data_IF_891130323288
#
_entry.id   IF_891130323288
#
_cell.length_a   1.000
_cell.length_b   1.000
_cell.length_c   1.000
_cell.angle_alpha   90.00
_cell.angle_beta   90.00
_cell.angle_gamma   90.00
#
_symmetry.space_group_name_H-M   'P 1'
#
loop_
_entity.id
_entity.type
_entity.pdbx_description
1 polymer ?
#
# COMPACT_ATOMS: atom_id res chain seq x y z
N UNK A 1 -18.33 3.64 -21.10
CA UNK A 1 -17.08 3.74 -21.03
C UNK A 1 -16.62 2.16 -21.48
N UNK A 2 -17.59 1.18 -20.45
CA UNK A 2 -17.58 -0.46 -20.90
C UNK A 2 -16.61 -0.92 -22.48
N UNK A 3 -16.43 -0.06 -23.19
CA UNK A 3 -15.99 -0.32 -24.37
C UNK A 3 -14.57 -0.40 -24.49
N UNK A 4 -13.92 0.56 -23.45
CA UNK A 4 -12.22 0.52 -24.08
C UNK A 4 -11.49 -0.40 -22.80
N UNK A 5 -11.02 -1.60 -23.47
CA UNK A 5 -10.27 -2.64 -22.21
C UNK A 5 -8.87 -2.03 -22.65
N UNK A 6 -8.89 -1.36 -23.56
CA UNK A 6 -7.13 -0.92 -23.83
C UNK A 6 -7.30 0.50 -24.10
N UNK A 7 -6.60 1.29 -23.84
CA UNK A 7 -6.23 3.02 -24.16
C UNK A 7 -4.76 3.24 -24.10
N UNK A 8 -3.98 3.46 -25.21
CA UNK A 8 -3.08 4.32 -26.01
C UNK A 8 -3.07 5.54 -25.01
N UNK A 9 -2.01 6.04 -24.42
CA UNK A 9 -1.48 6.89 -23.88
C UNK A 9 -0.10 7.65 -24.11
N UNK A 10 -0.07 8.76 -24.46
CA UNK A 10 1.34 9.36 -25.28
C UNK A 10 1.34 10.58 -24.53
N UNK A 11 2.37 11.00 -23.33
CA UNK A 11 2.72 11.94 -22.53
C UNK A 11 3.95 12.23 -23.02
N UNK A 12 3.41 14.35 -24.04
CA UNK A 12 4.61 14.84 -24.28
C UNK A 12 4.91 15.30 -23.06
N UNK A 13 6.97 15.95 -23.04
CA UNK A 13 7.16 15.96 -22.33
C UNK A 13 7.99 17.37 -22.96
N UNK A 14 7.90 18.70 -22.35
CA UNK A 14 8.93 19.16 -23.30
C UNK A 14 10.54 19.45 -23.33
N UNK A 15 10.80 19.42 -24.39
CA UNK A 15 11.97 18.54 -24.91
C UNK A 15 12.88 17.21 -24.44
N UNK A 16 12.02 16.58 -24.19
CA UNK A 16 11.94 14.93 -23.79
C UNK A 16 11.40 14.80 -24.84
N UNK A 17 11.96 12.73 -25.01
CA UNK A 17 10.90 12.10 -25.92
C UNK A 17 9.44 11.68 -25.57
N UNK A 18 8.64 11.52 -25.99
CA UNK A 18 7.30 11.25 -25.75
C UNK A 18 6.87 10.00 -24.74
N UNK A 19 6.91 9.62 -24.13
CA UNK A 19 5.91 8.67 -23.45
C UNK A 19 5.53 7.84 -23.83
N UNK A 20 5.42 6.79 -24.44
CA UNK A 20 3.93 6.29 -24.94
C UNK A 20 3.58 4.60 -23.89
N UNK A 21 2.61 4.32 -23.46
CA UNK A 21 2.16 3.54 -22.72
C UNK A 21 0.81 3.21 -23.02
N UNK A 22 0.52 1.74 -22.86
CA UNK A 22 -0.23 0.68 -23.72
C UNK A 22 -1.12 0.35 -22.55
N UNK A 23 -2.18 1.55 -22.05
CA UNK A 23 -2.45 1.02 -20.48
C UNK A 23 -4.19 0.16 -20.88
N UNK A 24 -4.42 -0.91 -19.53
CA UNK A 24 -5.08 -1.74 -19.70
C UNK A 24 -5.92 -1.49 -18.71
N UNK A 25 -7.24 -1.76 -18.99
CA UNK A 25 -7.90 -1.18 -17.98
C UNK A 25 -7.92 -2.43 -16.86
N UNK A 26 -8.18 -2.12 -15.51
CA UNK A 26 -8.03 -2.55 -14.44
C UNK A 26 -9.15 -3.04 -13.28
N UNK A 27 -10.22 -3.75 -13.00
CA UNK A 27 -11.27 -3.67 -12.37
C UNK A 27 -11.24 -3.89 -10.92
N UNK A 28 -12.23 -3.30 -9.76
CA UNK A 28 -12.08 -4.19 -8.40
C UNK A 28 -10.74 -3.99 -7.65
N UNK A 29 -10.24 -2.86 -8.11
CA UNK A 29 -8.93 -2.54 -6.32
C UNK A 29 -10.14 -1.50 -6.03
N UNK A 30 -10.71 -0.57 -6.21
CA UNK A 30 -12.25 -0.17 -5.31
C UNK A 30 -13.24 -0.19 -6.42
N UNK A 31 -14.73 -0.57 -5.88
CA UNK A 31 -15.57 0.23 -6.63
C UNK A 31 -16.46 1.57 -5.59
N UNK A 32 -17.63 2.15 -6.48
CA UNK A 32 -18.55 2.89 -6.11
C UNK A 32 -19.53 2.35 -4.62
N UNK A 33 -19.15 1.14 -4.02
CA UNK A 33 -19.21 0.31 -3.13
C UNK A 33 -18.48 0.24 -2.15
N UNK A 34 -17.34 0.21 -2.19
CA UNK A 34 -16.74 0.64 -1.15
C UNK A 34 -16.50 1.12 -0.12
N UNK A 35 -17.01 0.73 1.24
CA UNK A 35 -17.45 1.67 2.28
C UNK A 35 -16.15 2.51 2.70
N UNK A 36 -16.38 3.77 3.37
CA UNK A 36 -15.82 4.83 3.86
C UNK A 36 -16.14 4.81 5.22
N UNK A 37 -15.31 4.01 6.79
CA UNK A 37 -15.86 4.69 7.39
C UNK A 37 -15.10 5.94 8.51
N UNK A 38 -16.18 6.36 9.00
CA UNK A 38 -15.75 7.85 9.92
C UNK A 38 -15.89 7.59 11.32
N UNK A 39 -14.11 7.35 11.81
CA UNK A 39 -14.26 6.59 12.93
C UNK A 39 -14.61 8.11 13.86
N UNK A 40 -15.40 8.32 14.93
CA UNK A 40 -15.79 9.43 15.61
C UNK A 40 -15.04 8.98 17.30
N UNK A 41 -14.84 9.89 17.87
CA UNK A 41 -13.95 9.79 19.14
C UNK A 41 -14.69 11.01 19.97
N UNK A 42 -15.40 11.10 21.15
CA UNK A 42 -15.75 12.56 21.54
C UNK A 42 -15.04 13.13 22.57
N UNK A 43 -13.40 12.98 22.31
CA UNK A 43 -12.34 13.72 22.44
C UNK A 43 -11.31 13.43 23.08
N UNK A 44 -11.29 11.96 24.32
CA UNK A 44 -10.70 11.78 24.84
C UNK A 44 -10.05 10.32 24.04
N UNK A 45 -9.07 9.50 24.44
CA UNK A 45 -8.01 8.32 24.17
C UNK A 45 -8.76 7.17 24.66
N UNK A 46 -9.27 7.61 25.68
CA UNK A 46 -9.96 6.48 26.52
C UNK A 46 -11.56 5.87 25.89
N UNK A 47 -11.88 7.10 25.45
CA UNK A 47 -13.28 6.57 24.53
C UNK A 47 -13.15 5.68 23.58
N UNK A 48 -14.27 5.30 23.39
CA UNK A 48 -14.48 3.97 22.45
C UNK A 48 -14.53 4.77 21.23
N UNK A 49 -14.03 4.66 20.00
CA UNK A 49 -13.96 4.94 18.86
C UNK A 49 -14.98 4.33 17.91
N UNK A 50 -16.23 4.81 17.43
CA UNK A 50 -17.21 4.64 16.57
C UNK A 50 -16.99 4.45 15.36
N UNK A 51 -17.56 3.81 14.38
CA UNK A 51 -17.49 4.32 12.90
C UNK A 51 -18.83 4.44 12.33
N UNK A 52 -19.05 5.06 11.73
CA UNK A 52 -19.87 5.40 10.70
C UNK A 52 -19.95 5.17 9.32
N UNK A 53 -21.21 4.60 8.86
CA UNK A 53 -20.20 3.83 7.47
C UNK A 53 -21.21 4.70 6.24
N UNK A 54 -20.35 4.96 5.50
CA UNK A 54 -20.76 6.02 3.80
C UNK A 54 -20.18 4.85 2.41
N UNK A 55 -20.54 5.57 1.62
CA UNK A 55 -20.26 4.64 0.52
C UNK A 55 -19.46 6.13 -0.45
N UNK A 56 -18.30 5.41 -0.87
CA UNK A 56 -17.47 6.13 -1.82
C UNK A 56 -18.51 7.16 -2.56
N UNK A 57 -19.50 6.54 -3.64
CA UNK A 57 -20.76 7.55 -4.14
C UNK A 57 -21.36 8.26 -3.73
N UNK A 58 -21.59 8.16 -2.40
CA UNK A 58 -22.71 9.12 -1.29
C UNK A 58 -21.66 10.25 -0.92
N UNK A 59 -20.45 10.27 -1.11
CA UNK A 59 -20.04 11.48 -0.37
C UNK A 59 -19.62 12.25 -1.92
N UNK A 60 -18.74 11.69 -2.59
CA UNK A 60 -18.32 12.43 -4.13
C UNK A 60 -19.06 12.42 -5.35
N UNK A 61 -19.75 13.54 -5.73
CA UNK A 61 -19.97 12.90 -6.83
C UNK A 61 -19.06 13.11 -8.16
N UNK A 62 -17.75 13.17 -8.02
CA UNK A 62 -16.48 13.26 -8.72
C UNK A 62 -15.83 11.81 -8.42
N UNK A 63 -16.52 10.97 -7.75
CA UNK A 63 -15.62 9.37 -7.80
C UNK A 63 -16.91 8.65 -8.09
N UNK A 64 -18.02 9.33 -9.12
CA UNK A 64 -19.01 8.07 -9.42
C UNK A 64 -18.49 7.40 -10.88
N UNK A 65 -17.60 8.25 -11.43
CA UNK A 65 -17.03 7.32 -12.69
C UNK A 65 -15.00 7.30 -12.41
N UNK A 66 -15.15 6.34 -12.16
CA UNK A 66 -13.16 6.12 -11.46
C UNK A 66 -12.98 4.84 -12.91
N UNK A 67 -11.75 4.94 -13.38
CA UNK A 67 -11.12 3.75 -13.96
C UNK A 67 -10.08 4.02 -14.37
N UNK A 68 -9.38 2.80 -13.89
CA UNK A 68 -8.05 2.32 -13.59
C UNK A 68 -7.32 1.56 -14.41
N UNK A 69 -6.27 1.69 -14.95
CA UNK A 69 -5.62 1.41 -15.76
C UNK A 69 -3.99 1.39 -15.80
N UNK A 70 -3.52 -0.08 -16.66
CA UNK A 70 -2.43 -0.02 -15.78
C UNK A 70 -1.03 -0.76 -17.15
N UNK A 71 -0.12 0.06 -17.22
CA UNK A 71 0.83 -0.69 -18.14
C UNK A 71 1.47 -1.20 -17.74
N UNK A 72 1.82 -2.46 -17.32
CA UNK A 72 3.06 -3.27 -16.72
C UNK A 72 4.69 -2.88 -17.03
N UNK A 73 4.60 -2.96 -18.22
CA UNK A 73 5.70 -3.68 -18.83
C UNK A 73 6.66 -1.94 -18.61
N UNK A 74 6.31 -0.77 -18.84
CA UNK A 74 6.13 0.56 -18.61
C UNK A 74 6.14 0.99 -16.39
N UNK A 75 5.70 0.16 -15.86
CA UNK A 75 5.05 0.11 -14.63
C UNK A 75 4.92 1.25 -14.06
N UNK A 76 3.46 1.66 -15.24
CA UNK A 76 2.62 2.79 -15.33
C UNK A 76 1.42 2.35 -14.49
N UNK A 77 0.47 3.13 -13.63
CA UNK A 77 -1.01 2.73 -13.11
C UNK A 77 -1.35 4.48 -13.19
N UNK A 78 -2.31 4.21 -14.13
CA UNK A 78 -3.09 5.69 -14.43
C UNK A 78 -4.57 5.41 -13.70
N UNK A 79 -5.17 6.49 -13.41
CA UNK A 79 -6.64 6.51 -12.55
C UNK A 79 -7.41 7.75 -13.53
N UNK A 80 -8.42 7.87 -13.61
CA UNK A 80 -8.62 8.57 -14.47
C UNK A 80 -9.89 8.74 -13.64
N UNK A 81 -10.50 10.23 -13.63
CA UNK A 81 -11.72 10.80 -12.16
C UNK A 81 -12.30 11.69 -13.30
N UNK A 82 -13.58 11.59 -13.79
CA UNK A 82 -14.32 11.52 -14.31
C UNK A 82 -15.65 12.68 -13.30
N UNK A 83 -15.39 14.16 -14.24
CA UNK A 83 -16.40 14.84 -13.47
C UNK A 83 -17.12 15.78 -14.16
N UNK A 84 -18.30 14.62 -14.43
CA UNK A 84 -19.29 15.12 -15.65
C UNK A 84 -18.99 14.96 -16.84
N UNK A 85 -19.41 15.28 -18.01
CA UNK A 85 -19.67 15.07 -19.24
C UNK A 85 -18.12 15.60 -19.83
N UNK A 86 -17.49 16.43 -19.73
CA UNK A 86 -16.60 17.32 -20.24
C UNK A 86 -14.84 16.86 -19.30
N UNK A 87 -14.80 16.72 -17.97
CA UNK A 87 -13.69 16.88 -17.24
C UNK A 87 -13.57 15.73 -16.65
N UNK A 88 -12.19 15.57 -17.17
CA UNK A 88 -11.50 14.17 -16.47
C UNK A 88 -10.23 14.81 -15.95
N UNK A 89 -9.78 13.75 -15.01
CA UNK A 89 -8.83 14.39 -13.74
C UNK A 89 -7.71 13.03 -14.56
N UNK A 90 -6.27 12.94 -14.88
CA UNK A 90 -5.48 11.93 -14.91
C UNK A 90 -4.56 11.93 -13.75
N UNK A 91 -4.37 11.10 -12.91
CA UNK A 91 -3.47 10.64 -12.01
C UNK A 91 -3.01 9.72 -12.10
N UNK A 92 -1.87 9.13 -11.61
CA UNK A 92 -0.89 7.99 -11.59
C UNK A 92 0.70 8.03 -11.21
N UNK A 93 1.14 6.75 -11.18
CA UNK A 93 2.31 6.71 -11.02
C UNK A 93 3.10 6.24 -12.51
N UNK A 94 4.26 6.24 -12.77
CA UNK A 94 5.14 6.22 -14.06
C UNK A 94 6.00 5.98 -13.32
N UNK A 95 6.63 4.51 -12.95
CA UNK A 95 7.95 4.23 -12.14
C UNK A 95 7.98 4.47 -11.06
N UNK A 96 9.14 5.86 -10.84
CA UNK A 96 8.68 6.52 -9.40
C UNK A 96 8.47 8.02 -9.96
N UNK A 97 7.80 8.46 -10.90
CA UNK A 97 7.40 9.42 -11.28
C UNK A 97 5.74 9.56 -10.79
N UNK A 98 4.83 10.73 -10.19
CA UNK A 98 4.03 10.93 -10.29
C UNK A 98 3.40 12.14 -11.35
N UNK A 99 2.10 11.50 -12.12
CA UNK A 99 1.44 12.25 -12.88
C UNK A 99 0.56 13.09 -12.00
N UNK A 100 0.16 13.88 -12.05
CA UNK A 100 -0.86 15.11 -11.25
C UNK A 100 -1.35 15.99 -12.43
N UNK A 101 -2.54 16.09 -12.30
CA UNK A 101 -3.03 17.23 -13.13
C UNK A 101 -3.10 18.39 -12.08
N UNK A 102 -3.05 19.76 -12.80
CA UNK A 102 -3.33 21.27 -11.95
C UNK A 102 -4.49 21.69 -11.83
N UNK A 103 -4.54 22.86 -11.34
CA UNK A 103 -6.16 23.59 -11.45
C UNK A 103 -6.18 23.96 -12.90
N UNK A 104 -5.22 24.62 -13.36
CA UNK A 104 -5.00 25.05 -14.34
C UNK A 104 -5.28 24.22 -15.77
N UNK A 105 -5.39 22.44 -16.09
CA UNK A 105 -5.44 21.37 -16.27
C UNK A 105 -4.37 21.24 -17.32
N UNK A 106 -3.21 21.67 -16.48
CA UNK A 106 -1.79 21.02 -17.26
C UNK A 106 -1.59 19.86 -16.16
N UNK A 107 -0.73 18.88 -16.67
CA UNK A 107 -0.12 17.77 -16.28
C UNK A 107 1.68 18.16 -15.57
N UNK A 108 1.96 18.23 -14.68
CA UNK A 108 3.43 17.83 -14.40
C UNK A 108 3.78 16.05 -13.96
N UNK A 109 5.03 15.89 -14.79
CA UNK A 109 5.36 14.43 -14.38
C UNK A 109 6.70 14.79 -12.90
N UNK A 110 6.29 14.57 -11.75
CA UNK A 110 7.32 14.67 -10.75
C UNK A 110 7.84 13.99 -10.35
N UNK A 111 9.82 13.72 -10.05
CA UNK A 111 10.45 12.68 -9.45
C UNK A 111 10.05 12.92 -8.02
N UNK A 112 9.46 11.75 -7.41
CA UNK A 112 9.52 11.68 -5.67
C UNK A 112 10.88 11.90 -5.35
N UNK A 113 11.57 12.69 -5.09
CA UNK A 113 13.02 12.82 -4.20
C UNK A 113 12.94 13.17 -2.63
N UNK A 114 13.53 12.27 -2.02
CA UNK A 114 13.35 12.31 -0.61
C UNK A 114 15.00 13.44 -0.41
N UNK A 115 14.88 14.74 0.39
CA UNK A 115 15.95 15.45 0.28
C UNK A 115 16.89 14.95 2.18
N UNK A 116 17.67 13.86 1.20
CA UNK A 116 18.54 13.27 2.28
C UNK A 116 20.17 13.92 2.23
N UNK A 117 20.55 14.77 2.68
CA UNK A 117 22.24 15.36 2.69
C UNK A 117 23.05 14.20 3.28
N UNK A 118 22.48 13.57 4.02
CA UNK A 118 23.48 12.54 4.73
C UNK A 118 22.98 11.21 4.75
N UNK A 119 23.92 10.30 4.67
CA UNK A 119 23.88 8.59 4.66
C UNK A 119 24.20 7.98 3.21
N UNK A 120 25.41 8.11 2.74
CA UNK A 120 25.89 6.97 2.23
C UNK A 120 26.40 6.42 2.36
N UNK A 121 25.14 5.15 2.71
CA UNK A 121 25.45 4.00 3.37
C UNK A 121 26.21 2.83 2.17
N UNK A 122 27.44 2.48 1.80
CA UNK A 122 28.22 1.89 1.25
C UNK A 122 27.38 0.05 0.70
N UNK A 123 26.81 -0.34 1.79
CA UNK A 123 25.81 -1.77 1.48
C UNK A 123 24.90 -1.10 0.69
N UNK A 124 24.25 0.30 0.02
CA UNK A 124 23.32 0.54 -0.93
C UNK A 124 23.54 0.78 -2.52
N UNK A 125 24.95 0.69 -2.26
CA UNK A 125 26.29 0.64 -3.51
C UNK A 125 26.50 -0.43 -4.27
N UNK A 126 26.09 -1.71 -4.02
CA UNK A 126 25.82 -2.94 -4.03
C UNK A 126 24.88 -3.62 -5.12
N UNK A 127 23.70 -2.53 -5.13
CA UNK A 127 22.41 -3.12 -5.37
C UNK A 127 21.94 -3.09 -7.11
N UNK A 128 22.21 -3.65 -7.94
CA UNK A 128 21.89 -3.57 -9.42
C UNK A 128 20.41 -3.60 -9.16
N UNK A 129 19.99 -2.66 -10.65
CA UNK A 129 18.58 -2.52 -11.02
C UNK A 129 18.49 -3.99 -11.62
N UNK A 130 17.54 -4.84 -11.68
CA UNK A 130 16.94 -5.66 -12.50
C UNK A 130 16.10 -5.29 -13.38
N UNK A 131 16.05 -5.52 -15.18
CA UNK A 131 15.28 -4.69 -16.23
C UNK A 131 14.50 -5.88 -16.43
N UNK A 132 13.05 -5.41 -16.45
CA UNK A 132 11.82 -6.51 -16.45
C UNK A 132 11.21 -6.81 -15.54
N UNK A 133 10.20 -6.84 -15.43
CA UNK A 133 9.63 -8.16 -14.48
C UNK A 133 9.33 -9.46 -15.48
N UNK A 134 10.40 -10.01 -14.83
CA UNK A 134 9.43 -11.55 -15.35
C UNK A 134 8.31 -12.27 -14.97
N UNK A 135 7.54 -12.97 -15.66
CA UNK A 135 6.62 -13.40 -15.48
C UNK A 135 6.72 -14.74 -13.65
N UNK A 136 5.86 -14.51 -12.86
CA UNK A 136 6.34 -15.47 -11.62
C UNK A 136 4.92 -16.30 -11.65
N UNK A 137 5.67 -17.80 -11.44
CA UNK A 137 4.86 -18.74 -11.30
C UNK A 137 5.03 -19.70 -9.71
N UNK A 138 3.95 -19.09 -9.17
CA UNK A 138 3.90 -19.74 -7.60
C UNK A 138 3.87 -20.95 -7.24
N UNK A 139 2.69 -21.91 -8.38
CA UNK A 139 2.37 -23.16 -7.98
C UNK A 139 1.60 -23.41 -7.47
N UNK A 140 0.98 -22.37 -7.41
CA UNK A 140 -0.46 -22.01 -6.69
C UNK A 140 -1.78 -23.21 -7.76
N UNK A 141 -2.31 -24.23 -7.03
CA UNK A 141 -3.40 -24.91 -7.45
C UNK A 141 -4.57 -23.78 -7.45
N UNK A 142 -4.50 -22.44 -6.89
CA UNK A 142 -5.82 -21.73 -7.07
C UNK A 142 -5.17 -20.50 -8.32
N UNK A 143 -6.24 -20.41 -8.97
CA UNK A 143 -6.31 -19.14 -10.34
C UNK A 143 -6.05 -17.99 -10.19
N UNK A 144 -6.59 -17.42 -9.32
CA UNK A 144 -6.64 -16.07 -8.73
C UNK A 144 -7.00 -16.10 -7.45
N UNK A 145 -6.02 -15.16 -6.79
CA UNK A 145 -5.97 -14.75 -5.38
C UNK A 145 -6.13 -13.44 -4.82
N UNK A 146 -7.63 -12.75 -4.38
CA UNK A 146 -7.92 -11.25 -3.63
C UNK A 146 -8.15 -11.22 -2.56
N UNK A 147 -6.82 -10.19 -2.25
CA UNK A 147 -6.17 -9.87 -0.86
C UNK A 147 -7.21 -8.53 -0.76
N UNK A 148 -8.17 -9.01 0.30
CA UNK A 148 -8.82 -7.05 0.48
C UNK A 148 -8.43 -7.11 1.70
N UNK A 149 -7.72 -5.64 1.31
CA UNK A 149 -7.62 -4.70 2.30
C UNK A 149 -7.79 -3.80 2.74
N UNK A 150 -8.02 -3.69 4.02
CA UNK A 150 -8.93 -2.54 4.64
C UNK A 150 -7.59 -1.33 4.64
N UNK A 151 -8.11 -0.15 4.61
CA UNK A 151 -7.35 0.87 5.00
C UNK A 151 -7.34 1.74 6.11
N UNK A 152 -6.64 1.58 7.34
CA UNK A 152 -6.78 2.61 8.28
C UNK A 152 -5.80 4.00 8.43
N UNK A 153 -6.76 5.22 7.90
CA UNK A 153 -5.83 6.39 7.78
C UNK A 153 -5.33 7.21 9.54
N UNK A 154 -4.28 7.25 9.71
CA UNK A 154 -3.63 8.20 10.64
C UNK A 154 -4.34 9.70 10.20
N UNK A 155 -5.01 10.33 11.56
CA UNK A 155 -5.34 12.07 11.97
C UNK A 155 -3.92 12.53 10.77
N UNK A 156 -2.97 12.46 10.94
CA UNK A 156 -1.91 13.33 9.87
C UNK A 156 -1.76 12.96 8.33
N UNK A 157 -2.70 11.59 8.00
CA UNK A 157 -3.14 11.15 6.85
C UNK A 157 -4.07 12.04 6.29
N UNK A 158 -4.93 12.47 7.01
CA UNK A 158 -6.63 12.74 6.64
C UNK A 158 -6.75 14.39 7.29
N UNK A 159 -5.77 15.02 6.85
CA UNK A 159 -5.52 16.29 6.60
C UNK A 159 -6.33 16.94 5.87
N UNK A 160 -6.52 17.01 4.63
CA UNK A 160 -6.86 17.07 3.32
C UNK A 160 -8.65 16.97 3.47
N UNK A 161 -8.93 17.55 2.47
CA UNK A 161 -10.20 17.27 1.83
C UNK A 161 -10.74 15.69 1.85
N UNK A 162 -11.71 15.39 2.43
CA UNK A 162 -11.62 13.58 2.54
C UNK A 162 -12.13 13.36 0.80
N UNK A 163 -12.32 14.33 -0.04
CA UNK A 163 -12.66 13.55 -1.78
C UNK A 163 -11.23 13.57 -1.91
N UNK A 164 -9.92 14.41 -2.28
CA UNK A 164 -8.64 14.42 -1.99
C UNK A 164 -8.16 13.46 -1.72
N UNK A 165 -8.21 12.93 -0.59
CA UNK A 165 -7.28 11.89 0.35
C UNK A 165 -7.53 10.53 -0.55
N UNK A 166 -8.74 10.43 -0.50
CA UNK A 166 -9.51 9.09 -0.27
C UNK A 166 -9.56 8.65 -2.68
N UNK A 167 -9.19 9.97 -3.38
CA UNK A 167 -8.45 10.03 -4.86
C UNK A 167 -7.03 9.54 -5.01
N UNK A 168 -6.31 10.12 -3.94
CA UNK A 168 -4.80 10.07 -4.05
C UNK A 168 -4.57 8.26 -3.68
N UNK A 169 -5.58 7.86 -2.46
CA UNK A 169 -5.38 6.83 -2.09
C UNK A 169 -5.97 5.90 -3.05
N UNK A 170 -6.86 5.91 -3.88
CA UNK A 170 -7.33 5.47 -5.12
C UNK A 170 -6.22 5.07 -6.17
N UNK A 171 -5.52 5.82 -6.17
CA UNK A 171 -4.34 6.17 -7.16
C UNK A 171 -2.98 5.26 -6.72
N UNK A 172 -2.79 5.52 -5.23
CA UNK A 172 -2.08 4.63 -4.52
C UNK A 172 -1.99 3.51 -4.86
N UNK A 173 -3.29 2.90 -4.00
CA UNK A 173 -3.02 1.51 -4.40
C UNK A 173 -3.75 0.43 -5.90
N UNK A 174 -3.97 1.81 -6.74
CA UNK A 174 -3.66 1.23 -8.39
C UNK A 174 -2.07 0.49 -8.91
N UNK A 175 -1.42 1.43 -7.76
CA UNK A 175 -0.02 1.44 -8.13
C UNK A 175 0.45 0.24 -7.31
N UNK A 176 0.29 -0.11 -6.04
CA UNK A 176 0.54 -1.52 -5.18
C UNK A 176 -0.40 -2.77 -6.05
N UNK A 177 -1.28 -2.34 -6.20
CA UNK A 177 -1.69 -3.78 -7.12
C UNK A 177 -1.06 -4.16 -8.77
N UNK A 178 -0.54 -3.10 -9.31
CA UNK A 178 0.39 -3.49 -10.48
C UNK A 178 1.47 -4.17 -9.95
N UNK A 179 1.91 -3.79 -8.85
CA UNK A 179 3.50 -4.33 -8.75
C UNK A 179 3.00 -6.06 -8.67
N UNK A 180 1.84 -6.48 -8.27
CA UNK A 180 1.08 -7.85 -8.37
C UNK A 180 0.83 -8.47 -9.72
N UNK A 181 0.62 -7.71 -10.73
CA UNK A 181 0.71 -8.08 -12.12
C UNK A 181 1.43 -9.39 -12.64
N UNK A 182 2.89 -9.65 -11.88
CA UNK A 182 3.60 -10.39 -12.49
C UNK A 182 3.33 -11.84 -12.02
N UNK A 183 2.45 -11.95 -11.10
CA UNK A 183 2.14 -13.19 -10.77
C UNK A 183 1.30 -14.24 -11.69
N UNK A 184 1.04 -15.47 -11.99
CA UNK A 184 0.16 -15.79 -13.09
C UNK A 184 -0.50 -17.34 -12.74
N UNK A 185 0.15 -17.78 -11.43
CA UNK A 185 -0.21 -18.67 -10.89
C UNK A 185 0.32 -18.64 -9.46
N UNK A 186 -0.48 -18.34 -8.65
CA UNK A 186 -1.84 -17.52 -9.09
C UNK A 186 -2.07 -16.33 -9.31
N UNK A 187 -2.69 -15.87 -10.15
CA UNK A 187 -3.18 -14.40 -9.98
C UNK A 187 -3.13 -13.28 -8.88
N UNK A 188 -2.59 -12.89 -8.49
CA UNK A 188 -2.53 -12.20 -7.49
C UNK A 188 -3.08 -10.38 -7.65
N UNK A 189 -4.35 -10.32 -6.73
CA UNK A 189 -4.70 -8.96 -6.99
C UNK A 189 -4.88 -8.19 -5.50
N UNK A 190 -4.81 -7.34 -5.51
CA UNK A 190 -5.23 -5.95 -4.68
C UNK A 190 -6.54 -5.36 -4.53
N UNK A 191 -7.25 -5.70 -3.40
CA UNK A 191 -8.50 -5.35 -3.55
C UNK A 191 -9.04 -3.92 -2.04
N UNK A 192 -9.61 -2.93 -2.16
CA UNK A 192 -9.57 -2.09 -1.20
C UNK A 192 -10.89 -2.14 -0.75
N UNK A 193 -11.00 -3.50 0.14
CA UNK A 193 -12.45 -3.57 0.92
C UNK A 193 -12.83 -2.66 1.98
N UNK A 194 -12.36 -1.65 2.43
CA UNK A 194 -12.70 -0.27 3.00
C UNK A 194 -11.16 1.05 3.21
N UNK A 195 -12.10 2.03 3.64
CA UNK A 195 -11.15 2.96 4.20
C UNK A 195 -11.99 3.41 5.32
N UNK A 196 -10.76 3.28 6.32
CA UNK A 196 -11.18 4.16 7.89
C UNK A 196 -10.86 5.41 7.95
N UNK A 197 -11.69 6.56 7.82
CA UNK A 197 -10.81 8.20 7.80
C UNK A 197 -11.40 8.32 9.54
N UNK A 198 -9.95 9.18 10.09
CA UNK A 198 -10.41 9.72 11.00
C UNK A 198 -11.34 11.09 11.16
N UNK A 199 -12.25 11.53 11.73
CA UNK A 199 -12.67 12.61 12.04
C UNK A 199 -11.92 13.82 12.92
N UNK A 200 -11.05 13.30 13.41
CA UNK A 200 -10.49 13.77 14.48
C UNK A 200 -8.83 12.95 14.86
N UNK A 201 -8.37 13.54 15.83
CA UNK A 201 -6.65 12.52 16.17
C UNK A 201 -7.32 11.92 17.14
N UNK A 202 -8.18 11.52 18.00
CA UNK A 202 -8.88 11.07 18.90
C UNK A 202 -9.30 9.94 17.94
N UNK A 203 -9.69 9.79 16.83
CA UNK A 203 -10.33 8.62 16.37
C UNK A 203 -9.30 7.24 15.94
N UNK A 204 -7.86 7.94 15.88
CA UNK A 204 -6.72 7.04 15.66
C UNK A 204 -6.38 6.11 16.86
N UNK A 205 -7.07 5.38 17.87
CA UNK A 205 -6.57 5.71 19.01
C UNK A 205 -5.00 4.22 19.10
N UNK A 206 -4.97 3.33 17.61
CA UNK A 206 -4.15 2.79 17.32
C UNK A 206 -2.79 3.24 17.34
N UNK A 207 -2.73 4.08 16.13
CA UNK A 207 -2.05 5.61 16.23
C UNK A 207 -1.35 6.06 17.50
N UNK A 208 -2.10 6.37 18.37
CA UNK A 208 -1.80 7.76 19.15
C UNK A 208 -1.70 7.10 20.37
N UNK A 209 -1.60 5.57 20.54
CA UNK A 209 -1.24 4.73 21.61
C UNK A 209 0.72 4.25 21.26
N UNK A 210 0.63 4.41 19.73
CA UNK A 210 1.94 4.20 19.73
C UNK A 210 2.81 5.61 19.19
N UNK A 211 2.36 6.13 19.60
CA UNK A 211 3.22 7.96 19.68
C UNK A 211 4.30 8.08 20.67
N UNK A 212 4.88 8.27 20.20
CA UNK A 212 5.83 9.34 21.19
C UNK A 212 7.18 10.09 20.60
N UNK A 213 7.81 10.99 21.61
CA UNK A 213 8.43 12.22 21.78
C UNK A 213 10.05 11.72 21.52
N UNK A 214 11.02 12.39 21.15
CA UNK A 214 12.55 11.68 21.17
C UNK A 214 12.49 12.85 22.24
N UNK A 215 13.34 12.58 23.45
CA UNK A 215 13.95 14.07 24.45
C UNK A 215 14.82 14.81 23.77
N UNK A 216 14.66 16.18 23.64
CA UNK A 216 15.18 17.29 23.00
C UNK A 216 14.48 17.51 21.23
N UNK A 217 13.32 16.26 21.17
CA UNK A 217 13.03 17.01 19.66
C UNK A 217 11.83 17.28 19.70
N UNK A 218 11.43 17.66 19.40
CA UNK A 218 9.59 18.18 18.65
C UNK A 218 9.15 17.33 18.26
N UNK A 219 9.02 16.80 17.50
CA UNK A 219 8.71 15.65 16.68
C UNK A 219 8.01 14.63 17.11
N UNK A 220 6.78 14.56 17.05
CA UNK A 220 6.52 12.91 17.27
C UNK A 220 6.48 11.92 15.97
N UNK A 221 6.71 10.51 16.85
CA UNK A 221 7.08 9.62 15.73
C UNK A 221 6.32 8.02 16.27
N UNK A 222 6.03 7.17 15.70
CA UNK A 222 5.29 6.03 15.64
C UNK A 222 6.11 4.93 16.02
N UNK A 223 6.12 4.26 16.93
CA UNK A 223 7.32 3.49 18.01
C UNK A 223 7.00 2.22 16.87
N UNK A 224 7.67 1.61 16.39
CA UNK A 224 7.71 0.45 15.79
C UNK A 224 7.22 -0.77 16.13
N UNK A 225 7.87 -1.25 17.50
CA UNK A 225 7.29 -2.13 18.29
C UNK A 225 5.49 -2.13 18.65
N UNK A 226 5.37 -0.86 19.06
CA UNK A 226 3.90 -0.83 19.27
C UNK A 226 2.82 -0.42 18.56
N UNK A 227 3.12 -0.18 17.13
CA UNK A 227 2.42 0.04 16.20
C UNK A 227 1.14 -1.09 15.44
N UNK A 228 2.01 -2.14 15.17
CA UNK A 228 1.34 -3.65 15.26
C UNK A 228 0.48 -3.99 16.20
N UNK A 229 0.80 -3.90 17.15
CA UNK A 229 0.73 -4.72 18.40
C UNK A 229 -0.75 -3.75 18.68
N UNK A 230 -0.71 -2.42 18.65
CA UNK A 230 -1.77 -1.72 19.03
C UNK A 230 -2.90 -1.31 18.15
N UNK A 231 -2.53 -2.01 16.37
CA UNK A 231 -3.65 -2.16 15.96
C UNK A 231 -3.96 -3.59 15.84
N UNK A 232 -3.73 -4.60 16.42
CA UNK A 232 -4.04 -5.98 16.92
C UNK A 232 -5.29 -5.67 17.45
N UNK A 233 -4.61 -5.47 18.81
CA UNK A 233 -5.78 -5.22 19.90
C UNK A 233 -7.11 -4.19 19.89
N UNK A 234 -6.71 -3.27 18.39
CA UNK A 234 -7.96 -2.26 18.83
C UNK A 234 -8.79 -3.43 17.23
N UNK A 235 -8.39 -3.92 16.62
CA UNK A 235 -9.07 -4.41 15.36
C UNK A 235 -9.00 -5.95 15.35
N UNK A 236 -8.35 -6.48 15.78
CA UNK A 236 -8.56 -7.94 16.18
C UNK A 236 -9.13 -8.85 17.24
N UNK A 237 -9.11 -8.37 18.46
CA UNK A 237 -9.76 -8.43 19.65
C UNK A 237 -10.92 -9.12 19.48
N UNK A 238 -10.92 -10.07 20.19
CA UNK A 238 -12.33 -10.88 19.98
C UNK A 238 -13.36 -10.38 20.49
N UNK A 239 -13.28 -9.84 21.48
CA UNK A 239 -13.66 -8.92 22.18
C UNK A 239 -14.16 -7.62 21.72
N UNK A 240 -13.28 -7.02 20.69
CA UNK A 240 -13.89 -5.19 20.22
C UNK A 240 -15.00 -5.40 18.92
N UNK A 241 -14.57 -6.21 18.08
CA UNK A 241 -15.57 -6.90 17.19
C UNK A 241 -15.79 -5.87 15.93
N UNK A 242 -14.48 -4.83 16.50
CA UNK A 242 -15.20 -3.31 15.14
C UNK A 242 -15.39 -3.25 13.84
N UNK A 243 -14.88 -4.67 13.32
CA UNK A 243 -15.40 -4.92 11.74
C UNK A 243 -15.71 -6.44 12.00
N UNK A 244 -16.41 -7.07 10.80
CA UNK A 244 -16.54 -8.78 10.28
C UNK A 244 -15.37 -8.74 10.16
N UNK A 245 -14.82 -10.11 10.63
CA UNK A 245 -13.59 -10.91 9.96
C UNK A 245 -13.63 -11.16 8.14
N UNK A 246 -14.81 -10.93 8.08
CA UNK A 246 -14.63 -11.84 6.30
C UNK A 246 -14.82 -10.12 5.51
N UNK A 247 -14.41 -9.07 5.87
CA UNK A 247 -14.73 -7.09 5.47
C UNK A 247 -13.50 -7.39 4.79
N UNK A 248 -12.05 -8.34 5.58
CA UNK A 248 -10.63 -8.02 5.12
C UNK A 248 -9.78 -9.23 5.28
N UNK A 249 -8.62 -9.11 4.76
CA UNK A 249 -8.06 -10.30 4.93
C UNK A 249 -6.30 -9.22 5.77
N UNK A 250 -6.56 -8.21 5.19
CA UNK A 250 -5.56 -7.57 6.10
C UNK A 250 -5.60 -6.63 6.37
N UNK A 251 -5.47 -5.88 7.17
CA UNK A 251 -5.67 -3.99 7.61
C UNK A 251 -4.16 -3.53 7.18
N UNK A 252 -4.14 -2.04 6.35
CA UNK A 252 -2.78 -1.72 6.99
C UNK A 252 -3.44 0.05 7.24
N UNK A 253 -2.91 0.10 8.11
CA UNK A 253 -2.28 1.57 8.22
C UNK A 253 -2.03 2.59 7.66
N UNK A 254 -1.92 3.26 7.87
CA UNK A 254 -1.35 4.49 6.97
C UNK A 254 -0.94 5.73 7.61
N UNK A 255 0.29 6.18 8.01
CA UNK A 255 0.45 7.51 8.24
C UNK A 255 1.81 8.16 7.79
N UNK A 256 1.04 9.79 8.59
CA UNK A 256 2.37 10.96 7.64
C UNK A 256 3.39 10.70 8.55
N UNK A 257 3.40 10.34 9.92
CA UNK A 257 4.54 10.45 10.57
C UNK A 257 5.75 9.36 9.80
N UNK A 258 7.05 10.16 11.34
CA UNK A 258 8.50 9.16 11.29
C UNK A 258 7.92 7.80 11.60
N UNK A 259 8.14 6.16 11.33
CA UNK A 259 8.25 5.40 11.98
C UNK A 259 9.65 4.99 12.34
N UNK A 260 9.99 5.00 14.12
CA UNK A 260 11.16 4.26 14.62
C UNK A 260 11.23 3.42 15.60
N UNK A 261 12.71 2.82 15.66
CA UNK A 261 13.03 2.07 16.46
C UNK A 261 13.24 2.87 17.87
N UNK A 262 13.54 2.21 19.23
CA UNK A 262 14.32 1.78 20.01
C UNK A 262 15.93 3.06 19.77
N UNK A 263 16.24 2.67 19.00
CA UNK A 263 17.92 2.94 19.08
C UNK A 263 17.51 4.49 17.81
N UNK A 264 16.44 4.80 18.12
CA UNK A 264 16.12 6.20 17.20
C UNK A 264 16.31 6.15 15.73
N UNK A 265 16.06 5.54 15.00
CA UNK A 265 16.47 5.03 13.29
C UNK A 265 14.98 5.22 12.90
N UNK A 266 14.68 6.57 12.35
CA UNK A 266 13.60 6.93 11.67
C UNK A 266 13.22 6.37 10.32
N UNK A 267 14.34 5.81 9.76
CA UNK A 267 13.99 5.01 8.26
C UNK A 267 13.20 3.90 7.93
N UNK A 268 12.32 3.61 9.00
CA UNK A 268 11.37 2.54 8.79
C UNK A 268 10.10 3.10 7.82
N UNK A 269 9.59 2.85 6.91
CA UNK A 269 8.85 3.01 6.15
C UNK A 269 7.50 2.28 6.01
N UNK A 270 7.74 0.96 6.84
CA UNK A 270 6.23 -0.36 6.82
C UNK A 270 7.36 -1.36 8.14
N UNK A 271 6.15 -1.92 8.91
CA UNK A 271 5.94 -2.99 9.35
C UNK A 271 4.84 -3.66 9.20
N UNK A 272 5.07 -4.88 8.98
CA UNK A 272 3.89 -6.22 8.77
C UNK A 272 4.47 -7.14 10.15
N UNK A 273 3.40 -7.88 10.32
CA UNK A 273 3.58 -9.27 10.67
C UNK A 273 3.47 -10.22 9.52
N UNK A 274 4.68 -10.73 10.06
CA UNK A 274 4.82 -12.19 8.75
C UNK A 274 3.93 -12.90 9.09
N UNK A 275 3.50 -13.40 7.72
CA UNK A 275 2.67 -14.58 7.94
C UNK A 275 2.91 -15.90 8.95
N UNK A 276 1.90 -16.44 9.16
CA UNK A 276 2.35 -17.77 10.45
C UNK A 276 2.69 -18.75 10.09
N UNK A 277 3.44 -19.12 8.54
CA UNK A 277 4.16 -20.44 7.99
C UNK A 277 5.33 -20.45 9.38
N UNK A 278 6.11 -19.20 9.61
CA UNK A 278 7.44 -19.23 10.27
C UNK A 278 7.06 -19.71 11.91
N UNK A 279 5.51 -19.40 12.64
CA UNK A 279 5.55 -19.88 13.63
C UNK A 279 4.47 -21.11 13.90
N UNK A 280 4.34 -21.68 12.66
CA UNK A 280 3.76 -23.35 12.78
C UNK A 280 4.64 -24.23 13.29
N UNK A 281 5.54 -24.21 14.39
CA UNK A 281 5.65 -24.99 15.20
C UNK A 281 4.48 -26.17 15.86
N UNK A 282 4.61 -26.81 15.61
CA UNK A 282 3.84 -28.16 16.36
C UNK A 282 2.22 -28.40 16.91
N UNK A 283 1.73 -27.17 16.77
CA UNK A 283 0.20 -26.79 17.41
C UNK A 283 -1.15 -26.81 17.24
N UNK A 284 -0.87 -26.18 15.63
CA UNK A 284 -2.25 -25.01 15.17
C UNK A 284 -2.98 -25.94 14.36
N UNK A 285 -4.11 -26.23 15.45
CA UNK A 285 -5.56 -26.73 15.21
C UNK A 285 -6.34 -25.82 15.33
N UNK A 286 -6.79 -25.15 13.78
CA UNK A 286 -7.61 -24.40 13.42
C UNK A 286 -7.37 -23.41 11.85
N UNK A 287 -8.22 -23.73 10.97
CA UNK A 287 -7.97 -23.40 9.55
C UNK A 287 -8.11 -21.75 9.85
N UNK A 288 -8.80 -21.01 10.32
CA UNK A 288 -9.21 -20.06 10.23
C UNK A 288 -8.24 -19.09 9.65
N UNK A 289 -8.06 -17.54 8.74
CA UNK A 289 -7.44 -16.76 8.79
C UNK A 289 -6.96 -15.67 9.46
N UNK A 290 -6.07 -15.38 10.40
CA UNK A 290 -6.16 -14.29 10.93
C UNK A 290 -5.93 -13.40 10.22
N UNK A 291 -7.12 -12.47 10.46
CA UNK A 291 -7.03 -10.93 9.78
C UNK A 291 -5.32 -10.50 9.98
N UNK A 292 -4.29 -9.88 9.04
CA UNK A 292 -3.28 -9.64 9.50
C UNK A 292 -3.04 -7.91 9.65
N UNK A 293 -1.98 -7.62 10.13
CA UNK A 293 -2.06 -5.76 10.50
C UNK A 293 -0.61 -5.61 10.26
N UNK A 294 -0.34 -4.27 9.46
CA UNK A 294 0.48 -3.91 8.92
C UNK A 294 0.14 -2.27 8.95
N UNK A 295 1.96 -1.25 9.56
CA UNK A 295 1.31 -0.04 9.46
C UNK A 295 2.65 0.51 8.26
N UNK A 296 2.39 1.42 7.53
CA UNK A 296 3.38 2.23 6.41
C UNK A 296 3.17 3.65 6.82
N UNK A 297 4.51 4.04 6.52
CA UNK A 297 4.62 5.76 6.03
C UNK A 297 4.50 5.96 4.76
N UNK A 298 3.61 6.79 4.92
CA UNK A 298 3.00 7.89 3.50
C UNK A 298 3.27 9.19 3.39
N UNK A 299 4.25 9.96 3.37
CA UNK A 299 3.86 11.32 3.75
C UNK A 299 3.27 12.06 1.89
N UNK A 300 1.87 12.16 2.34
CA UNK A 300 0.93 13.03 1.59
C UNK A 300 0.57 11.93 0.26
N UNK A 301 1.30 10.59 0.46
CA UNK A 301 0.36 9.61 -0.92
C UNK A 301 1.71 9.57 -1.54
N UNK A 302 2.67 10.82 -2.01
CA UNK A 302 3.29 11.12 -2.66
C UNK A 302 4.75 10.08 -3.11
N UNK A 303 4.36 9.13 -3.26
CA UNK A 303 5.56 8.07 -3.53
C UNK A 303 5.40 6.80 -2.09
N UNK A 304 6.52 5.47 -2.56
CA UNK A 304 6.35 4.30 -1.84
C UNK A 304 5.28 3.49 -1.94
N UNK A 305 4.28 3.37 -2.83
CA UNK A 305 3.58 2.33 -2.83
C UNK A 305 4.50 0.56 -2.95
N UNK A 306 5.65 0.68 -3.17
CA UNK A 306 5.90 -0.41 -3.16
C UNK A 306 6.21 -1.05 -1.17
N UNK A 307 5.95 -0.14 -0.62
CA UNK A 307 6.00 -0.49 0.83
C UNK A 307 4.84 -1.16 0.69
N UNK A 308 3.83 -0.16 0.56
CA UNK A 308 2.74 -1.53 0.95
C UNK A 308 2.68 -2.68 -0.07
N UNK A 309 3.26 -2.73 -1.10
CA UNK A 309 3.18 -4.02 -1.76
C UNK A 309 4.21 -5.11 -1.06
N UNK A 310 5.48 -4.55 -0.32
CA UNK A 310 6.44 -5.09 0.82
C UNK A 310 5.24 -5.56 1.67
N UNK A 311 4.72 -4.78 2.63
CA UNK A 311 4.01 -5.29 3.47
C UNK A 311 2.70 -6.70 3.49
N UNK A 312 2.37 -6.24 2.32
CA UNK A 312 1.56 -7.59 1.79
C UNK A 312 2.22 -8.83 1.45
N UNK A 313 3.31 -8.58 0.80
CA UNK A 313 4.17 -9.92 0.77
C UNK A 313 4.61 -10.42 1.82
N UNK A 314 4.99 -9.68 2.82
CA UNK A 314 5.47 -9.92 3.97
C UNK A 314 4.34 -11.07 4.53
N UNK A 315 3.23 -10.44 4.83
CA UNK A 315 2.15 -11.46 5.02
C UNK A 315 1.77 -12.69 3.95
N UNK A 316 1.59 -12.56 2.62
CA UNK A 316 2.23 -13.52 1.69
C UNK A 316 3.15 -14.67 1.79
N UNK A 317 3.52 -14.62 2.42
CA UNK A 317 4.97 -15.55 2.98
C UNK A 317 6.32 -15.14 2.66
N UNK A 318 6.70 -13.89 2.08
CA UNK A 318 7.49 -13.22 1.81
C UNK A 318 8.78 -13.58 3.21
N UNK A 319 10.09 -13.45 3.17
CA UNK A 319 10.72 -12.77 4.32
C UNK A 319 11.70 -11.62 3.67
N UNK A 320 11.81 -10.33 4.62
CA UNK A 320 13.22 -10.17 4.15
C UNK A 320 13.69 -10.58 3.79
N UNK A 321 15.05 -9.95 2.91
CA UNK A 321 16.65 -10.62 2.42
C UNK A 321 16.98 -11.23 3.67
N UNK A 322 17.33 -12.41 4.39
CA UNK A 322 18.04 -12.89 5.59
C UNK A 322 19.11 -12.63 5.31
N UNK A 323 19.76 -12.70 6.51
CA UNK A 323 21.74 -12.54 6.16
C UNK A 323 22.26 -14.27 5.19
N UNK A 324 21.01 -14.60 5.14
CA UNK A 324 21.69 -15.92 4.43
C UNK A 324 21.36 -15.83 3.01
N UNK A 325 20.64 -14.76 2.12
CA UNK A 325 20.30 -14.30 1.13
C UNK A 325 20.63 -12.66 0.66
N UNK A 326 21.27 -11.80 1.27
CA UNK A 326 22.06 -10.95 1.61
C UNK A 326 22.57 -10.31 0.91
N UNK A 327 23.57 -11.16 0.10
CA UNK A 327 24.62 -10.78 -0.36
C UNK A 327 25.13 -11.01 -1.98
N UNK A 328 24.00 -11.50 -2.91
CA UNK A 328 24.39 -11.33 -4.23
C UNK A 328 22.82 -11.31 -5.12
N UNK A 329 21.90 -12.12 -4.86
CA UNK A 329 21.00 -12.15 -6.28
C UNK A 329 19.38 -12.00 -5.81
N UNK A 330 18.89 -11.65 -4.62
CA UNK A 330 18.03 -11.16 -4.08
C UNK A 330 17.07 -9.56 -3.92
N UNK A 331 17.98 -8.66 -5.01
CA UNK A 331 17.38 -7.38 -4.83
C UNK A 331 15.86 -7.47 -5.92
N UNK A 332 15.46 -6.28 -4.73
CA UNK A 332 13.79 -6.21 -5.39
C UNK A 332 12.81 -5.49 -4.37
N UNK A 333 11.95 -5.40 -4.43
CA UNK A 333 10.73 -4.43 -3.53
C UNK A 333 10.95 -5.29 -1.59
N UNK A 334 11.15 -6.22 -1.63
CA UNK A 334 11.40 -6.49 -0.39
C UNK A 334 13.38 -6.21 0.31
N UNK A 335 14.08 -5.77 -0.62
CA UNK A 335 15.31 -4.85 0.23
C UNK A 335 15.12 -4.34 1.52
N UNK A 336 15.56 -4.55 2.67
CA UNK A 336 15.37 -4.02 4.12
C UNK A 336 15.78 -2.55 3.86
N UNK A 337 17.02 -2.19 3.37
CA UNK A 337 16.58 -0.82 3.43
C UNK A 337 16.61 0.10 1.88
N UNK A 338 16.15 0.26 1.97
CA UNK A 338 15.92 1.02 0.38
C UNK A 338 15.33 3.00 0.44
N UNK A 339 15.88 3.33 -0.08
CA UNK A 339 15.14 5.14 -0.33
C UNK A 339 14.01 4.84 -1.21
N UNK A 340 12.70 5.89 -0.56
CA UNK A 340 11.77 5.93 -1.50
C UNK A 340 11.94 6.65 -2.94
N UNK A 341 12.95 7.30 -3.45
CA UNK A 341 13.51 7.78 -4.72
C UNK A 341 13.66 7.03 -5.45
N UNK A 342 14.48 5.89 -5.25
CA UNK A 342 14.80 4.25 -6.02
C UNK A 342 14.82 3.14 -5.65
N UNK A 343 13.11 3.08 -5.23
CA UNK A 343 12.90 2.05 -4.54
C UNK A 343 12.65 1.19 -6.02
N UNK A 344 13.26 -0.25 -5.89
CA UNK A 344 12.63 -1.25 -6.72
C UNK A 344 11.88 -2.39 -6.91
N UNK A 345 11.23 -1.47 -8.20
CA UNK A 345 9.50 -2.26 -8.31
C UNK A 345 9.35 -3.72 -8.48
N UNK A 346 10.82 -4.26 -8.60
CA UNK A 346 10.33 -5.46 -9.02
C UNK A 346 10.49 -6.52 -7.97
N UNK A 347 10.52 -7.69 -7.74
CA UNK A 347 10.43 -8.76 -7.18
C UNK A 347 11.86 -9.97 -7.50
N UNK A 348 12.32 -9.98 -5.93
CA UNK A 348 13.69 -10.78 -6.23
C UNK A 348 13.24 -12.53 -6.50
N UNK A 349 14.09 -13.11 -7.28
CA UNK A 349 14.01 -14.47 -7.01
C UNK A 349 13.99 -15.24 -5.68
N UNK A 350 14.39 -14.65 -4.51
CA UNK A 350 14.34 -15.21 -3.56
C UNK A 350 12.67 -15.20 -2.97
N UNK A 351 11.91 -13.64 -2.97
CA UNK A 351 10.65 -13.40 -2.44
C UNK A 351 10.13 -13.99 -3.57
N UNK A 352 10.11 -14.92 -4.60
CA UNK A 352 9.31 -15.58 -5.07
C UNK A 352 9.11 -16.69 -4.93
N UNK A 353 10.02 -17.26 -4.45
CA UNK A 353 10.58 -18.70 -4.08
C UNK A 353 10.06 -18.60 -2.30
N UNK A 354 10.15 -17.76 -1.86
CA UNK A 354 9.08 -17.92 -0.45
C UNK A 354 7.86 -17.72 -0.62
N UNK A 355 7.68 -17.10 -1.16
CA UNK A 355 6.32 -16.86 -1.65
C UNK A 355 5.83 -18.29 -2.48
N UNK A 356 6.32 -19.42 -3.10
CA UNK A 356 5.86 -19.87 -3.76
C UNK A 356 5.94 -21.33 -2.79
N UNK A 357 6.71 -21.19 -1.60
CA UNK A 357 6.71 -22.05 -0.49
C UNK A 357 5.32 -22.07 -0.03
N UNK A 358 5.10 -20.71 0.82
CA UNK A 358 3.68 -20.28 1.26
C UNK A 358 2.21 -20.95 0.36
N UNK A 359 2.05 -20.61 -0.58
CA UNK A 359 1.07 -21.07 -1.64
C UNK A 359 1.48 -22.71 -1.67
N UNK A 360 2.22 -23.31 -1.97
CA UNK A 360 1.98 -24.94 -2.40
C UNK A 360 1.92 -25.11 -0.67
N UNK A 361 2.22 -25.28 -0.06
CA UNK A 361 1.87 -25.48 1.62
C UNK A 361 0.30 -24.96 2.19
N UNK A 362 0.13 -24.36 2.06
CA UNK A 362 -1.21 -23.73 2.65
C UNK A 362 -2.30 -23.60 1.97
N UNK A 363 -2.31 -23.19 0.65
CA UNK A 363 -3.58 -23.19 0.11
C UNK A 363 -3.96 -24.58 -0.77
N UNK A 364 -3.21 -25.89 -0.22
CA UNK A 364 -3.54 -27.26 -0.59
C UNK A 364 -4.49 -27.89 1.04
N UNK A 365 -5.21 -26.87 1.03
CA UNK A 365 -6.28 -26.81 2.10
C UNK A 365 -8.07 -27.26 1.28
#
# INVERSE_FOLDING_TARGET
>A
MEKYNQWPLAIEIRNEPSIYLNLHKVDNIATKNTPIYFGNNNGTVDCTTTYEKFRIDTIFDNLREVVMFQDYDNKAAITIFWHGENNVILEGFIGNYILRQTEDKNYFLLKVTYPIDEFENDEYKKYKKNDRFAKHNLSSPEEEIIVKVLVALDWTSAQQEVAQVVSSLLVYYNAVNMLFQPFTSPKIKVAVSGIIYPNTEFSTPYFSNSKTQFPGYDETYIKLNSANENFRKHFLNEEAKVFPNSLFDVIIGMTGQPICDADYNCQYYGVSDQSVIYNRGKNAEKNDPIPIVGVVRHPSFQGNYAVVAREIAHILGSSYNTRWYAFNNCNGIMNKFVRPDNWPLDWSACNIDDMSLYFRYLISL
#
